data_IF_477431870910
#
_entry.id   IF_477431870910
#
_cell.length_a   1.000
_cell.length_b   1.000
_cell.length_c   1.000
_cell.angle_alpha   90.00
_cell.angle_beta   90.00
_cell.angle_gamma   90.00
#
_symmetry.space_group_name_H-M   'P 1'
#
loop_
_entity.id
_entity.type
_entity.pdbx_description
1 polymer ?
#
# COMPACT_ATOMS: atom_id res chain seq x y z
N UNK A 1 5.56 78.04 -13.69
CA UNK A 1 6.23 76.66 -13.38
C UNK A 1 6.70 75.88 -12.28
N UNK A 2 6.17 75.15 -11.62
CA UNK A 2 6.28 73.97 -10.25
C UNK A 2 6.30 72.56 -11.07
N UNK A 3 7.50 72.26 -10.87
CA UNK A 3 8.08 70.65 -11.24
C UNK A 3 7.27 69.83 -9.84
N UNK A 4 6.85 68.69 -10.47
CA UNK A 4 6.39 67.92 -9.37
C UNK A 4 7.61 66.91 -9.84
N UNK A 5 8.16 66.17 -8.58
CA UNK A 5 9.09 65.07 -8.57
C UNK A 5 8.18 64.02 -7.67
N UNK A 6 7.86 63.11 -8.77
CA UNK A 6 7.68 61.72 -8.39
C UNK A 6 8.42 60.74 -8.02
N UNK A 7 8.46 60.61 -6.46
CA UNK A 7 9.17 59.35 -6.19
C UNK A 7 8.68 57.87 -6.44
N UNK A 8 9.23 57.25 -7.11
CA UNK A 8 8.59 55.75 -7.16
C UNK A 8 9.43 54.84 -6.22
N UNK A 9 8.52 54.14 -5.00
CA UNK A 9 8.45 53.77 -4.38
C UNK A 9 9.03 52.08 -4.95
N UNK A 10 10.07 51.13 -4.85
CA UNK A 10 10.69 49.96 -5.14
C UNK A 10 9.78 49.49 -3.87
N UNK A 11 8.86 48.70 -4.29
CA UNK A 11 8.96 47.39 -2.95
C UNK A 11 9.43 46.37 -3.41
N UNK A 12 10.92 46.25 -2.18
CA UNK A 12 11.23 44.41 -2.71
C UNK A 12 10.59 43.58 -1.85
N UNK A 13 10.35 42.51 -2.44
CA UNK A 13 9.31 41.58 -1.99
C UNK A 13 10.46 40.60 -1.52
N UNK A 14 10.56 40.50 -0.25
CA UNK A 14 11.15 39.59 0.24
C UNK A 14 10.91 38.11 0.17
N UNK A 15 11.47 37.14 -0.63
CA UNK A 15 10.95 35.93 -0.57
C UNK A 15 11.30 35.08 -0.11
N UNK A 16 10.30 34.94 1.19
CA UNK A 16 10.87 33.50 2.61
C UNK A 16 11.39 32.16 1.96
N UNK A 17 12.36 32.35 2.03
CA UNK A 17 13.02 30.88 1.43
C UNK A 17 12.54 29.85 2.72
N UNK A 18 11.53 28.84 2.61
CA UNK A 18 11.34 27.90 2.99
C UNK A 18 12.41 27.14 3.53
N UNK A 19 12.61 26.71 5.29
CA UNK A 19 13.51 25.92 5.68
C UNK A 19 13.79 24.46 5.07
N UNK A 20 14.87 23.93 4.79
CA UNK A 20 15.64 23.48 4.34
C UNK A 20 15.11 21.97 5.30
N UNK A 21 14.27 21.46 4.87
CA UNK A 21 13.59 19.94 5.53
C UNK A 21 15.55 19.08 5.77
N UNK A 22 15.75 18.86 7.19
CA UNK A 22 17.03 18.27 8.15
C UNK A 22 16.77 16.96 6.87
N UNK A 23 17.86 16.80 6.30
CA UNK A 23 18.14 14.93 6.02
C UNK A 23 18.80 14.33 7.14
N UNK A 24 17.90 14.02 7.19
CA UNK A 24 17.99 12.83 8.41
C UNK A 24 18.90 11.78 8.01
N UNK A 25 20.34 11.84 8.30
CA UNK A 25 21.76 10.89 8.23
C UNK A 25 20.64 9.45 8.58
N UNK A 26 19.66 8.99 7.54
CA UNK A 26 19.10 7.46 7.48
C UNK A 26 20.48 6.46 7.61
N UNK A 27 20.04 5.50 8.66
CA UNK A 27 21.24 4.32 8.60
C UNK A 27 21.26 3.16 7.22
N UNK A 28 22.12 2.94 6.47
CA UNK A 28 22.50 2.02 5.17
C UNK A 28 21.20 1.37 5.60
N UNK A 29 20.35 1.35 4.24
CA UNK A 29 19.37 0.27 4.30
C UNK A 29 20.23 -0.62 3.90
N UNK A 30 19.78 -1.89 5.17
CA UNK A 30 20.53 -3.03 4.44
C UNK A 30 19.39 -3.77 3.83
N UNK A 31 19.81 -5.28 3.37
CA UNK A 31 18.95 -6.04 2.01
C UNK A 31 18.83 -7.46 2.62
N UNK A 32 17.63 -7.98 2.36
CA UNK A 32 17.59 -9.43 2.61
C UNK A 32 17.34 -10.45 0.76
N UNK A 33 18.39 -10.61 0.33
CA UNK A 33 18.11 -11.52 -1.00
C UNK A 33 17.05 -12.35 -0.64
N UNK A 34 16.50 -12.76 -1.44
CA UNK A 34 15.06 -13.70 -1.85
C UNK A 34 15.51 -14.96 -2.55
N UNK A 35 14.89 -16.09 -2.37
CA UNK A 35 15.25 -17.10 -2.96
C UNK A 35 14.77 -16.90 -4.37
N UNK A 36 15.44 -17.63 -5.32
CA UNK A 36 14.97 -17.75 -6.92
C UNK A 36 15.86 -16.76 -7.77
N UNK A 37 16.74 -16.31 -7.14
CA UNK A 37 17.82 -15.03 -7.86
C UNK A 37 17.14 -14.01 -8.34
N UNK A 38 17.22 -13.08 -9.13
CA UNK A 38 16.72 -11.91 -9.82
C UNK A 38 16.12 -12.06 -11.03
N UNK A 39 15.38 -11.56 -11.72
CA UNK A 39 14.11 -10.77 -10.97
C UNK A 39 13.55 -11.50 -10.19
N UNK A 40 12.58 -10.77 -8.94
CA UNK A 40 11.77 -11.25 -8.24
C UNK A 40 10.26 -10.48 -8.13
N UNK A 41 9.63 -10.99 -8.80
CA UNK A 41 8.20 -10.17 -9.11
C UNK A 41 7.76 -10.11 -7.66
N UNK A 42 7.27 -8.44 -6.70
CA UNK A 42 6.88 -8.49 -6.33
C UNK A 42 5.71 -7.65 -5.98
N UNK A 43 4.58 -7.25 -5.40
CA UNK A 43 3.64 -6.60 -5.24
C UNK A 43 3.27 -6.25 -3.98
N UNK A 44 1.79 -6.72 -3.70
CA UNK A 44 1.36 -6.47 -1.77
C UNK A 44 1.92 -7.76 -1.28
N UNK A 45 2.41 -7.17 -0.34
CA UNK A 45 3.38 -7.44 0.80
C UNK A 45 2.27 -7.50 2.30
N UNK A 46 2.55 -8.43 3.02
CA UNK A 46 1.58 -8.68 4.09
C UNK A 46 2.60 -8.52 5.50
N UNK A 47 2.73 -8.31 6.51
CA UNK A 47 2.77 -8.33 7.99
C UNK A 47 2.00 -8.79 8.52
N UNK A 48 2.03 -9.73 9.65
CA UNK A 48 1.59 -10.20 10.73
C UNK A 48 2.31 -10.06 12.27
N UNK A 49 1.80 -9.07 12.88
CA UNK A 49 2.06 -8.45 13.84
C UNK A 49 2.35 -9.27 15.03
N UNK A 50 1.56 -10.46 15.27
CA UNK A 50 1.46 -11.35 15.73
C UNK A 50 2.53 -11.97 16.25
N UNK A 51 3.02 -12.56 14.85
CA UNK A 51 3.80 -13.42 14.64
C UNK A 51 5.26 -13.11 14.63
N UNK A 52 5.22 -11.75 13.83
CA UNK A 52 6.55 -10.84 13.47
C UNK A 52 7.00 -11.55 11.68
N UNK A 53 6.17 -12.06 11.30
CA UNK A 53 5.77 -12.73 9.86
C UNK A 53 5.66 -11.29 8.82
N UNK A 54 6.59 -11.44 7.94
CA UNK A 54 6.07 -10.67 6.88
C UNK A 54 6.30 -11.54 5.26
N UNK A 55 5.24 -11.64 5.00
CA UNK A 55 4.68 -13.01 4.08
C UNK A 55 5.17 -11.93 2.56
N UNK A 56 5.53 -12.70 1.36
CA UNK A 56 6.48 -11.68 0.80
C UNK A 56 6.07 -12.68 -0.76
N UNK A 57 4.93 -12.46 -1.36
CA UNK A 57 4.33 -13.24 -3.01
C UNK A 57 5.69 -12.83 -3.67
N UNK A 58 6.27 -13.54 -4.16
CA UNK A 58 7.21 -14.06 -4.94
C UNK A 58 6.68 -14.52 -6.53
N UNK A 59 6.13 -13.63 -7.41
CA UNK A 59 5.30 -14.46 -8.14
C UNK A 59 5.99 -15.02 -9.38
N UNK A 60 7.12 -14.30 -10.02
CA UNK A 60 7.68 -15.55 -10.99
C UNK A 60 8.55 -16.33 -10.43
N UNK A 61 8.59 -17.07 -9.19
CA UNK A 61 9.73 -18.02 -8.41
C UNK A 61 8.75 -19.13 -8.18
N UNK A 62 7.29 -18.68 -7.77
CA UNK A 62 6.07 -19.86 -7.36
C UNK A 62 6.19 -20.06 -6.33
N UNK A 63 6.72 -19.23 -5.65
CA UNK A 63 7.13 -19.24 -3.61
C UNK A 63 6.36 -18.13 -3.17
N UNK A 64 5.90 -18.13 -2.39
CA UNK A 64 5.83 -17.34 -1.16
C UNK A 64 6.86 -16.89 -0.25
N UNK A 65 7.62 -16.23 -0.27
CA UNK A 65 8.96 -16.05 1.27
C UNK A 65 7.88 -15.35 2.36
N UNK A 66 8.34 -15.79 3.53
CA UNK A 66 8.27 -15.70 4.68
C UNK A 66 9.60 -15.12 5.78
N UNK A 67 9.50 -13.51 5.89
CA UNK A 67 10.94 -13.24 6.68
C UNK A 67 9.91 -13.07 8.45
N UNK A 68 10.67 -13.88 9.30
CA UNK A 68 10.78 -13.66 10.45
C UNK A 68 11.32 -12.01 10.85
N UNK A 69 10.59 -11.03 11.12
CA UNK A 69 11.53 -9.84 11.75
C UNK A 69 12.30 -9.88 12.84
N UNK A 70 12.05 -10.39 13.44
CA UNK A 70 12.48 -10.72 14.95
C UNK A 70 13.68 -11.40 14.61
N UNK A 71 13.95 -11.96 14.07
CA UNK A 71 15.35 -12.83 13.75
C UNK A 71 16.16 -13.13 12.80
N UNK A 72 15.13 -12.08 11.28
CA UNK A 72 15.65 -12.21 9.96
C UNK A 72 15.92 -13.78 9.35
N UNK A 73 15.73 -14.98 9.54
CA UNK A 73 15.11 -15.67 9.66
C UNK A 73 14.10 -15.75 8.02
N UNK A 74 14.70 -16.45 7.02
CA UNK A 74 13.94 -15.86 5.82
C UNK A 74 13.40 -18.16 5.86
N UNK A 75 11.71 -17.92 5.46
CA UNK A 75 11.32 -19.27 5.00
C UNK A 75 10.63 -18.96 3.60
N UNK A 76 9.77 -20.00 3.17
CA UNK A 76 8.86 -20.45 2.33
C UNK A 76 7.79 -21.10 2.18
N UNK A 77 6.69 -21.09 1.38
CA UNK A 77 5.75 -21.70 1.03
C UNK A 77 6.03 -21.47 -0.52
N UNK A 78 5.94 -23.15 -0.73
CA UNK A 78 6.53 -23.48 -2.03
C UNK A 78 5.43 -24.21 -3.00
N UNK A 79 5.54 -24.53 -4.21
CA UNK A 79 4.38 -24.68 -5.14
C UNK A 79 3.20 -24.18 -5.54
N UNK A 80 3.28 -22.89 -5.53
CA UNK A 80 2.23 -22.02 -6.29
C UNK A 80 2.63 -22.51 -7.85
N UNK A 81 1.19 -22.44 -8.55
CA UNK A 81 1.19 -21.91 -10.06
C UNK A 81 1.77 -21.01 -10.29
N UNK A 82 2.58 -21.16 -11.77
CA UNK A 82 3.43 -19.70 -12.18
C UNK A 82 2.58 -19.95 -13.67
N UNK A 83 2.17 -19.03 -14.37
CA UNK A 83 2.38 -18.93 -15.76
C UNK A 83 3.22 -17.84 -16.60
N UNK A 84 3.20 -18.31 -18.03
CA UNK A 84 3.78 -17.54 -18.89
C UNK A 84 3.01 -16.65 -19.79
N UNK A 85 2.96 -14.84 -19.64
CA UNK A 85 2.07 -14.13 -20.32
C UNK A 85 3.07 -13.95 -21.31
N UNK A 86 2.78 -12.90 -22.29
CA UNK A 86 3.38 -12.21 -23.05
C UNK A 86 4.61 -11.17 -22.60
N UNK A 87 4.54 -11.14 -21.45
CA UNK A 87 5.37 -9.76 -21.23
C UNK A 87 6.27 -10.35 -20.14
N UNK A 88 5.72 -11.26 -19.10
CA UNK A 88 6.59 -11.57 -17.84
C UNK A 88 5.88 -13.42 -17.67
N UNK A 89 6.12 -13.88 -16.42
CA UNK A 89 5.71 -14.99 -15.78
C UNK A 89 5.22 -14.49 -14.18
N UNK A 90 3.90 -14.62 -14.32
CA UNK A 90 2.76 -14.48 -13.18
C UNK A 90 2.98 -15.61 -11.93
N UNK A 91 2.75 -15.31 -11.15
CA UNK A 91 2.44 -16.30 -9.74
C UNK A 91 1.85 -15.58 -8.73
N UNK A 92 1.73 -16.31 -7.52
CA UNK A 92 1.66 -15.62 -6.34
C UNK A 92 1.73 -13.69 -6.34
N UNK A 93 0.96 -12.52 -5.84
CA UNK A 93 1.62 -11.25 -6.44
C UNK A 93 0.84 -10.79 -4.90
N UNK A 94 0.31 -11.14 -4.17
CA UNK A 94 -0.54 -10.39 -2.95
C UNK A 94 -0.99 -11.13 -1.99
N UNK A 95 -1.01 -10.48 -0.56
CA UNK A 95 -1.32 -10.99 0.15
C UNK A 95 -2.03 -10.32 1.41
N UNK A 96 -2.76 -11.07 2.48
CA UNK A 96 -3.44 -10.22 3.62
C UNK A 96 -3.50 -10.93 4.84
N UNK A 97 -3.24 -10.20 5.73
CA UNK A 97 -3.24 -11.60 6.72
C UNK A 97 -4.64 -11.36 7.94
N UNK A 98 -5.08 -12.29 8.41
CA UNK A 98 -5.92 -12.53 9.15
C UNK A 98 -6.79 -13.66 9.98
N UNK A 99 -6.94 -13.66 11.17
CA UNK A 99 -7.28 -14.57 11.85
C UNK A 99 -6.17 -15.98 11.94
N UNK A 100 -5.21 -15.46 12.29
CA UNK A 100 -4.18 -16.85 12.03
C UNK A 100 -3.60 -17.46 10.33
N UNK A 101 -4.16 -16.29 9.43
CA UNK A 101 -3.93 -16.97 8.26
C UNK A 101 -3.48 -15.56 7.35
N UNK A 102 -2.73 -16.26 6.10
CA UNK A 102 -2.17 -14.92 5.59
C UNK A 102 -3.10 -15.74 4.14
N UNK A 103 -3.75 -14.76 3.25
CA UNK A 103 -4.65 -15.07 2.36
C UNK A 103 -3.96 -14.63 0.40
N UNK A 104 -3.49 -15.37 0.33
CA UNK A 104 -2.20 -15.32 -0.86
C UNK A 104 -3.15 -15.30 -2.55
N UNK A 105 -3.81 -14.40 -2.63
CA UNK A 105 -3.56 -14.00 -4.51
C UNK A 105 -2.68 -14.61 -5.69
N UNK A 106 -3.10 -15.37 -6.50
CA UNK A 106 -2.02 -16.30 -7.00
C UNK A 106 -2.94 -15.36 -8.59
N UNK A 107 -2.17 -14.74 -9.47
CA UNK A 107 -2.83 -14.22 -11.09
C UNK A 107 -2.38 -15.15 -11.77
N UNK A 108 -1.64 -16.83 -11.56
CA UNK A 108 -1.51 -17.42 -12.51
C UNK A 108 -2.87 -18.34 -12.78
N UNK A 109 -3.35 -18.58 -11.83
CA UNK A 109 -4.31 -19.47 -11.88
C UNK A 109 -5.69 -19.03 -11.15
N UNK A 110 -5.86 -17.54 -11.23
CA UNK A 110 -7.27 -16.80 -10.61
C UNK A 110 -7.59 -17.40 -9.42
N UNK A 111 -6.46 -17.40 -8.54
CA UNK A 111 -6.72 -18.59 -7.30
C UNK A 111 -6.36 -17.34 -6.02
N UNK A 112 -7.45 -17.72 -5.02
CA UNK A 112 -7.09 -17.40 -3.43
C UNK A 112 -6.57 -18.41 -2.69
N UNK A 113 -5.58 -18.64 -1.47
CA UNK A 113 -5.38 -19.77 -1.01
C UNK A 113 -5.34 -19.40 0.68
N UNK A 114 -5.73 -19.60 1.60
CA UNK A 114 -5.53 -19.81 2.59
C UNK A 114 -3.95 -20.46 3.26
N UNK A 115 -3.34 -19.57 3.52
CA UNK A 115 -1.65 -20.40 4.26
C UNK A 115 -1.81 -20.39 5.36
N UNK A 116 -2.35 -21.31 6.54
CA UNK A 116 -1.58 -20.80 8.14
C UNK A 116 -0.20 -20.80 8.71
N UNK A 117 -0.41 -19.09 9.36
CA UNK A 117 0.64 -18.21 9.56
C UNK A 117 2.01 -19.18 10.45
N UNK A 118 1.01 -20.00 11.81
CA UNK A 118 1.51 -20.69 12.31
C UNK A 118 2.80 -21.49 11.90
N UNK A 119 2.17 -22.80 10.91
CA UNK A 119 2.17 -23.69 10.27
C UNK A 119 3.61 -23.69 8.97
N UNK A 120 3.30 -22.14 7.90
CA UNK A 120 3.44 -22.26 6.83
C UNK A 120 2.75 -23.06 5.58
N UNK A 121 1.36 -23.91 6.46
CA UNK A 121 0.71 -25.13 5.72
C UNK A 121 -0.21 -24.33 4.99
N UNK A 122 -0.14 -24.52 3.34
CA UNK A 122 -1.15 -24.12 2.30
C UNK A 122 -2.03 -24.74 2.57
N UNK A 123 -3.23 -24.19 2.85
CA UNK A 123 -5.25 -25.03 2.97
C UNK A 123 -5.87 -24.81 2.42
N UNK A 124 -7.26 -24.31 2.21
CA UNK A 124 -7.73 -24.55 0.78
C UNK A 124 -7.50 -23.09 0.47
N UNK A 125 -7.71 -23.47 -0.81
CA UNK A 125 -7.68 -22.49 -2.34
C UNK A 125 -9.34 -22.63 -2.90
N UNK A 126 -9.65 -21.19 -3.47
CA UNK A 126 -10.82 -20.83 -4.03
C UNK A 126 -10.21 -19.96 -5.53
N UNK A 127 -10.94 -20.67 -6.67
CA UNK A 127 -11.04 -19.56 -7.74
C UNK A 127 -11.51 -19.32 -8.43
N UNK A 128 -11.45 -17.45 -8.89
CA UNK A 128 -11.88 -16.40 -9.28
C UNK A 128 -12.58 -16.54 -9.99
N UNK A 129 -13.60 -16.15 -10.80
CA UNK A 129 -14.09 -15.63 -11.89
C UNK A 129 -12.94 -14.50 -12.91
N UNK A 130 -12.21 -13.86 -12.10
CA UNK A 130 -11.41 -12.32 -12.63
C UNK A 130 -9.92 -13.02 -11.77
N UNK A 131 -8.91 -12.56 -12.49
CA UNK A 131 -7.33 -12.30 -12.31
C UNK A 131 -7.34 -11.29 -10.77
N UNK A 132 -6.51 -12.02 -9.69
CA UNK A 132 -6.59 -11.02 -8.34
C UNK A 132 -5.81 -10.22 -8.40
N UNK A 133 -5.92 -8.89 -8.13
CA UNK A 133 -4.24 -7.98 -7.91
C UNK A 133 -4.42 -7.48 -6.18
N UNK A 134 -5.30 -6.93 -5.70
CA UNK A 134 -4.73 -6.07 -4.57
C UNK A 134 -5.61 -7.33 -3.16
N UNK A 135 -5.28 -7.86 -2.32
CA UNK A 135 -6.27 -8.78 -1.51
C UNK A 135 -5.53 -8.21 0.01
N UNK A 136 -7.50 -8.09 0.71
CA UNK A 136 -6.97 -7.25 2.01
C UNK A 136 -8.04 -8.37 3.17
N UNK A 137 -8.19 -8.35 4.28
CA UNK A 137 -9.04 -8.63 4.92
C UNK A 137 -9.90 -7.64 5.58
N UNK A 138 -11.23 -8.31 5.82
CA UNK A 138 -12.08 -7.28 6.25
C UNK A 138 -12.87 -7.96 7.42
N UNK A 139 -11.84 -7.73 8.53
CA UNK A 139 -12.38 -8.01 9.97
C UNK A 139 -13.73 -8.29 10.83
N UNK A 140 -14.61 -6.66 10.17
CA UNK A 140 -16.00 -6.57 10.49
C UNK A 140 -16.76 -7.68 10.14
N UNK A 141 -16.22 -8.36 9.09
CA UNK A 141 -17.39 -9.40 8.29
C UNK A 141 -16.68 -10.34 8.00
N UNK A 142 -15.43 -10.82 8.39
CA UNK A 142 -15.04 -12.02 8.63
C UNK A 142 -14.71 -12.40 6.76
N UNK A 143 -14.32 -11.36 6.02
CA UNK A 143 -13.92 -11.48 4.47
C UNK A 143 -12.63 -11.57 4.64
N UNK A 144 -12.52 -11.79 3.27
CA UNK A 144 -11.25 -11.46 2.57
C UNK A 144 -12.01 -10.79 0.76
N UNK A 145 -11.37 -9.20 0.60
CA UNK A 145 -12.00 -8.45 -0.08
C UNK A 145 -10.91 -8.55 -1.36
N UNK A 146 -11.06 -9.05 -2.63
CA UNK A 146 -10.13 -8.83 -3.86
C UNK A 146 -10.34 -7.94 -4.32
N UNK A 147 -9.65 -6.73 -5.16
CA UNK A 147 -9.72 -6.17 -6.37
C UNK A 147 -9.34 -6.29 -7.31
N UNK A 148 -10.46 -6.72 -8.41
CA UNK A 148 -10.17 -6.75 -10.18
C UNK A 148 -10.36 -5.98 -10.74
N UNK A 149 -9.03 -5.08 -11.20
CA UNK A 149 -9.21 -3.58 -11.75
C UNK A 149 -9.73 -3.75 -13.26
N UNK A 150 -9.40 -5.08 -13.92
CA UNK A 150 -9.84 -5.24 -15.37
C UNK A 150 -11.41 -5.50 -15.88
N UNK A 151 -12.05 -6.09 -14.49
CA UNK A 151 -13.28 -6.51 -14.70
C UNK A 151 -13.77 -5.61 -13.83
N UNK A 152 -13.23 -4.10 -13.20
CA UNK A 152 -13.94 -3.04 -12.24
C UNK A 152 -14.62 -3.81 -11.27
N UNK A 153 -14.49 -4.76 -10.45
CA UNK A 153 -15.17 -5.58 -9.53
C UNK A 153 -14.27 -5.42 -8.28
N UNK A 154 -15.01 -5.68 -6.99
CA UNK A 154 -14.11 -6.23 -5.65
C UNK A 154 -14.78 -7.50 -5.88
N UNK A 155 -14.31 -8.89 -6.01
CA UNK A 155 -14.52 -10.11 -5.59
C UNK A 155 -14.63 -10.40 -3.65
N UNK A 156 -15.99 -10.79 -3.13
CA UNK A 156 -16.11 -10.72 -2.04
C UNK A 156 -15.75 -12.51 -1.19
N UNK A 157 -15.15 -13.25 -0.18
CA UNK A 157 -14.70 -14.06 -0.39
C UNK A 157 -15.20 -14.73 1.59
N UNK A 158 -15.84 -15.32 1.71
CA UNK A 158 -16.22 -15.31 3.21
C UNK A 158 -14.67 -16.43 4.05
N UNK A 159 -14.71 -15.67 5.17
CA UNK A 159 -13.56 -16.90 5.50
C UNK A 159 -13.84 -17.17 7.39
N UNK A 160 -15.23 -17.42 7.46
CA UNK A 160 -15.74 -17.71 8.32
C UNK A 160 -15.05 -18.77 9.02
N UNK A 161 -14.96 -20.01 8.21
CA UNK A 161 -13.82 -21.11 8.16
C UNK A 161 -12.72 -20.31 7.40
N UNK A 162 -11.47 -20.06 8.39
CA UNK A 162 -10.34 -19.39 7.97
C UNK A 162 -8.93 -20.25 7.19
N UNK A 163 -9.43 -21.55 7.47
CA UNK A 163 -8.71 -22.35 5.99
C UNK A 163 -9.19 -22.55 5.00
N UNK A 164 -10.86 -22.29 4.76
CA UNK A 164 -11.38 -22.86 3.26
C UNK A 164 -12.40 -21.01 3.00
N UNK A 165 -11.55 -20.63 2.11
CA UNK A 165 -12.30 -19.16 1.59
C UNK A 165 -12.98 -19.75 0.97
N UNK A 166 -14.49 -18.93 0.49
CA UNK A 166 -15.34 -19.08 -0.07
C UNK A 166 -15.83 -18.23 -0.53
N UNK A 167 -15.93 -17.89 -2.26
CA UNK A 167 -16.54 -16.79 -2.75
C UNK A 167 -17.91 -16.41 -2.51
N UNK A 168 -18.43 -15.56 -2.05
CA UNK A 168 -19.58 -14.76 -1.68
C UNK A 168 -20.59 -13.86 -2.38
N UNK A 169 -19.72 -13.11 -2.75
CA UNK A 169 -20.07 -11.95 -3.88
C UNK A 169 -19.48 -11.42 -4.55
N UNK A 170 -19.71 -10.82 -5.90
CA UNK A 170 -18.80 -9.71 -7.03
C UNK A 170 -19.85 -8.39 -7.16
N UNK A 171 -18.68 -7.22 -6.34
CA UNK A 171 -19.43 -5.78 -6.62
C UNK A 171 -18.65 -5.19 -7.86
N UNK A 172 -19.81 -4.94 -8.80
CA UNK A 172 -19.15 -3.96 -10.07
C UNK A 172 -19.03 -2.71 -9.20
N UNK A 173 -17.86 -2.28 -9.99
CA UNK A 173 -17.67 -0.90 -9.80
C UNK A 173 -17.75 0.15 -10.91
N UNK A 174 -18.02 1.49 -11.01
CA UNK A 174 -17.62 1.93 -11.86
C UNK A 174 -16.43 2.49 -12.81
N UNK A 175 -14.95 1.76 -11.97
CA UNK A 175 -13.97 2.09 -12.22
C UNK A 175 -12.93 0.97 -11.82
N UNK A 176 -11.60 0.56 -12.25
CA UNK A 176 -10.83 0.10 -11.51
C UNK A 176 -10.46 0.27 -10.25
N UNK A 177 -10.83 -0.67 -9.54
CA UNK A 177 -10.07 -0.62 -7.94
C UNK A 177 -8.50 -0.77 -7.82
N UNK A 178 -7.88 0.35 -6.86
CA UNK A 178 -6.74 0.03 -7.08
C UNK A 178 -6.21 0.70 -5.24
N UNK A 179 -5.43 -0.02 -4.70
CA UNK A 179 -5.10 0.37 -3.20
C UNK A 179 -6.44 0.06 -2.61
N UNK A 180 -6.13 -0.29 -1.21
CA UNK A 180 -7.66 -0.01 -0.39
C UNK A 180 -7.18 -0.04 0.90
N UNK A 181 -8.16 0.46 2.29
CA UNK A 181 -7.74 0.58 3.17
C UNK A 181 -9.09 0.16 4.22
N UNK A 182 -9.00 0.39 5.65
CA UNK A 182 -10.07 -0.44 6.10
C UNK A 182 -10.63 0.09 7.64
N UNK A 183 -11.45 0.80 7.74
CA UNK A 183 -11.64 1.20 8.90
C UNK A 183 -12.91 -0.09 9.53
N UNK A 184 -12.00 -0.44 10.54
CA UNK A 184 -12.35 -2.16 11.49
C UNK A 184 -13.74 -1.77 12.37
N UNK A 185 -13.43 -0.20 12.92
CA UNK A 185 -14.17 -0.11 13.61
C UNK A 185 -16.06 0.44 13.23
N UNK A 186 -15.66 0.51 11.91
CA UNK A 186 -17.20 1.30 11.50
C UNK A 186 -17.98 0.28 10.30
N UNK A 187 -17.18 -0.82 10.14
CA UNK A 187 -17.02 -2.03 9.05
C UNK A 187 -17.04 -1.06 7.41
N UNK A 188 -16.10 0.54 7.53
CA UNK A 188 -16.20 0.92 6.46
C UNK A 188 -14.71 0.13 4.95
N UNK A 189 -15.37 0.26 3.90
CA UNK A 189 -13.75 -0.31 2.89
C UNK A 189 -13.53 1.04 1.90
N UNK A 190 -12.45 1.49 2.33
CA UNK A 190 -12.02 2.03 1.29
C UNK A 190 -11.51 1.53 -0.28
N UNK A 191 -12.07 2.00 -1.30
CA UNK A 191 -10.44 1.59 -2.54
C UNK A 191 -10.41 3.04 -3.30
N UNK A 192 -9.55 3.04 -3.98
CA UNK A 192 -9.31 3.90 -5.23
C UNK A 192 -9.67 3.53 -6.32
N UNK A 193 -10.44 4.02 -7.22
CA UNK A 193 -10.46 4.33 -8.61
C UNK A 193 -9.53 4.85 -9.73
N UNK A 194 -8.68 3.80 -9.71
CA UNK A 194 -7.03 4.58 -10.64
C UNK A 194 -7.63 5.10 -11.93
N UNK A 195 -8.51 5.43 -12.87
CA UNK A 195 -9.20 5.40 -14.02
C UNK A 195 -9.96 6.56 -13.92
N UNK A 196 -10.65 6.70 -12.73
CA UNK A 196 -11.58 7.83 -12.18
C UNK A 196 -11.40 8.98 -11.26
N UNK A 197 -10.13 9.21 -10.82
CA UNK A 197 -8.83 9.98 -9.87
C UNK A 197 -10.24 9.62 -8.70
N UNK A 198 -10.56 8.96 -8.12
CA UNK A 198 -12.02 8.99 -6.94
C UNK A 198 -11.74 7.76 -5.85
N UNK A 199 -11.94 8.12 -4.66
CA UNK A 199 -11.92 7.05 -3.59
C UNK A 199 -13.31 6.65 -3.29
N UNK A 200 -13.89 5.71 -3.32
CA UNK A 200 -15.01 4.70 -3.00
C UNK A 200 -15.00 4.24 -1.05
N UNK A 201 -16.45 4.72 -0.78
CA UNK A 201 -16.23 4.44 0.59
C UNK A 201 -17.55 2.87 0.41
N UNK A 202 -17.64 2.43 0.84
CA UNK A 202 -18.38 0.70 0.91
C UNK A 202 -18.55 0.61 2.41
N UNK A 203 -20.24 0.04 2.02
CA UNK A 203 -20.50 -0.63 3.65
C UNK A 203 -20.38 -1.96 3.61
N UNK A 204 -18.98 -2.69 4.62
CA UNK A 204 -18.64 -3.86 4.49
C UNK A 204 -20.21 -4.69 4.10
N UNK A 205 -20.71 -4.26 5.17
CA UNK A 205 -21.80 -5.45 5.77
C UNK A 205 -22.92 -5.76 5.03
N UNK A 206 -23.33 -4.16 4.24
CA UNK A 206 -24.06 -4.02 3.10
C UNK A 206 -23.77 -4.11 2.03
N UNK A 207 -22.37 -4.02 1.90
CA UNK A 207 -21.98 -4.74 0.59
C UNK A 207 -22.15 -3.50 -0.65
N UNK A 208 -22.22 -2.12 -0.33
CA UNK A 208 -22.44 -1.75 -1.30
C UNK A 208 -21.78 -0.11 -1.67
N UNK A 209 -21.41 0.41 -2.16
CA UNK A 209 -20.90 2.21 -2.12
C UNK A 209 -21.77 2.70 -1.67
N UNK A 210 -21.37 3.66 -0.75
CA UNK A 210 -22.28 4.59 -0.12
C UNK A 210 -22.08 6.05 -0.07
N UNK A 211 -20.54 6.05 -0.86
CA UNK A 211 -20.29 7.86 -0.97
C UNK A 211 -18.91 7.42 -1.74
N UNK A 212 -18.33 8.42 -2.05
CA UNK A 212 -17.36 8.11 -3.17
C UNK A 212 -16.31 10.02 -2.80
N UNK A 213 -15.01 10.13 -2.96
CA UNK A 213 -14.50 11.62 -2.79
C UNK A 213 -13.80 11.32 -3.96
N UNK A 214 -13.74 12.80 -5.09
CA UNK A 214 -13.31 13.20 -5.72
C UNK A 214 -11.19 13.46 -5.19
N UNK A 215 -10.79 13.02 -6.02
CA UNK A 215 -9.13 13.55 -5.21
C UNK A 215 -8.10 14.43 -6.40
N UNK A 216 -8.15 14.59 -7.18
CA UNK A 216 -7.69 15.82 -8.10
C UNK A 216 -5.91 15.18 -8.42
N UNK A 217 -5.78 13.98 -7.93
CA UNK A 217 -4.23 12.87 -8.33
C UNK A 217 -3.86 13.33 -10.14
N UNK A 218 -4.55 13.53 -10.72
CA UNK A 218 -4.69 14.01 -12.19
C UNK A 218 -4.96 12.49 -12.60
N UNK A 219 -4.36 12.86 -14.27
CA UNK A 219 -4.08 11.67 -14.99
C UNK A 219 -4.17 9.93 -15.03
N UNK A 220 -2.99 9.94 -14.38
CA UNK A 220 -2.30 8.88 -13.46
C UNK A 220 -3.20 8.00 -12.75
N UNK A 221 -3.86 8.68 -11.56
CA UNK A 221 -5.13 8.57 -11.08
C UNK A 221 -4.52 7.98 -9.01
N UNK A 222 -5.44 8.09 -8.68
CA UNK A 222 -4.79 7.87 -7.00
C UNK A 222 -4.21 6.03 -7.71
N UNK A 223 -3.52 5.48 -5.80
CA UNK A 223 -2.85 4.40 -5.85
C UNK A 223 -3.67 3.91 -4.55
N UNK A 224 -2.20 3.70 -3.61
CA UNK A 224 -2.30 3.02 -2.47
C UNK A 224 -3.22 3.99 -1.46
N UNK A 225 -3.31 3.14 -0.64
CA UNK A 225 -4.15 3.53 0.64
C UNK A 225 -4.13 3.38 1.91
N UNK A 226 -4.24 4.05 2.73
CA UNK A 226 -4.21 3.80 4.34
C UNK A 226 -4.68 4.67 5.11
N UNK A 227 -5.55 4.19 6.25
CA UNK A 227 -6.67 4.84 7.06
C UNK A 227 -5.45 4.74 8.53
N UNK A 228 -5.91 6.16 9.10
CA UNK A 228 -5.27 6.30 10.51
C UNK A 228 -6.82 6.64 11.28
N UNK A 229 -7.00 5.21 12.10
CA UNK A 229 -7.71 5.06 12.83
C UNK A 229 -8.66 5.70 13.94
N UNK A 230 -7.65 6.27 14.76
CA UNK A 230 -7.72 7.84 15.92
C UNK A 230 -8.45 8.69 14.86
N UNK A 231 -7.29 9.61 14.55
CA UNK A 231 -7.69 10.69 13.54
C UNK A 231 -9.02 10.49 12.38
N UNK A 232 -9.05 9.22 12.36
CA UNK A 232 -10.19 8.77 11.02
C UNK A 232 -9.53 9.80 10.15
N UNK A 233 -8.56 10.15 9.62
CA UNK A 233 -7.98 10.46 7.93
C UNK A 233 -7.50 9.30 7.25
N UNK A 234 -7.87 9.53 6.19
CA UNK A 234 -7.23 8.55 4.69
C UNK A 234 -6.21 9.04 3.72
N UNK A 235 -5.31 8.12 4.00
CA UNK A 235 -4.08 8.65 3.13
C UNK A 235 -4.15 8.27 1.70
N UNK A 236 -3.97 9.20 1.09
CA UNK A 236 -4.54 8.23 -0.67
C UNK A 236 -3.05 8.84 -1.20
N UNK A 237 -2.41 7.80 -1.71
CA UNK A 237 -1.32 7.80 -2.59
C UNK A 237 -1.75 8.48 -4.26
N UNK A 238 -1.08 9.27 -4.91
CA UNK A 238 -1.23 9.91 -6.47
C UNK A 238 0.09 9.28 -6.82
N UNK A 239 -0.14 8.68 -8.29
CA UNK A 239 0.45 8.10 -9.42
C UNK A 239 1.72 9.25 -9.45
N UNK A 240 1.28 10.59 -9.79
CA UNK A 240 2.14 11.50 -10.41
C UNK A 240 3.13 11.98 -9.24
N UNK A 241 3.18 11.71 -7.74
CA UNK A 241 3.27 11.98 -6.77
C UNK A 241 2.38 12.67 -5.80
N UNK A 242 3.51 12.60 -4.40
CA UNK A 242 2.15 13.19 -3.26
C UNK A 242 1.10 12.37 -2.67
N UNK A 243 1.07 12.39 -1.32
CA UNK A 243 0.18 11.91 -0.40
C UNK A 243 -0.94 12.94 -0.30
N UNK A 244 -2.37 12.36 -0.48
CA UNK A 244 -3.14 13.37 -0.01
C UNK A 244 -4.15 12.85 1.21
N UNK A 245 -4.26 13.75 2.00
CA UNK A 245 -4.80 13.39 3.38
C UNK A 245 -6.42 13.64 3.05
N UNK A 246 -6.86 13.10 3.64
CA UNK A 246 -8.63 13.77 3.60
C UNK A 246 -8.99 13.10 5.07
N UNK A 247 -10.04 13.86 5.35
CA UNK A 247 -10.93 14.29 6.45
C UNK A 247 -12.11 12.78 6.45
N UNK A 248 -13.07 13.25 7.24
CA UNK A 248 -14.26 11.70 7.25
C UNK A 248 -15.14 11.90 6.12
N UNK A 249 -15.15 13.55 5.65
CA UNK A 249 -16.55 13.58 4.91
C UNK A 249 -15.64 13.81 3.18
N UNK A 250 -14.17 13.53 3.07
CA UNK A 250 -13.88 13.79 2.27
C UNK A 250 -13.22 15.18 1.64
N UNK A 251 -13.00 16.05 2.75
CA UNK A 251 -12.19 17.14 2.52
C UNK A 251 -10.32 16.89 2.61
N UNK A 252 -9.75 17.97 1.91
CA UNK A 252 -8.35 17.24 1.79
C UNK A 252 -7.86 18.38 2.93
N UNK A 253 -7.42 18.12 3.76
CA UNK A 253 -6.91 18.40 4.92
C UNK A 253 -5.00 18.73 5.54
N UNK A 254 -4.75 17.78 4.87
CA UNK A 254 -3.14 17.83 4.53
C UNK A 254 -2.45 17.03 2.85
N UNK A 255 -1.20 17.55 3.00
CA UNK A 255 -0.53 16.89 1.81
C UNK A 255 0.87 16.81 2.38
N UNK A 256 1.31 15.39 2.09
CA UNK A 256 2.70 15.02 1.93
C UNK A 256 2.96 15.09 0.64
N UNK A 257 4.54 15.72 0.25
CA UNK A 257 5.16 15.78 -0.94
C UNK A 257 6.27 14.19 -1.07
N UNK A 258 5.88 13.75 -2.58
CA UNK A 258 6.73 12.87 -2.53
C UNK A 258 7.41 12.70 -4.14
N UNK A 259 8.47 11.96 -4.29
CA UNK A 259 8.47 11.79 -6.00
C UNK A 259 7.59 10.90 -6.30
N UNK A 260 7.17 10.73 -7.68
CA UNK A 260 6.58 10.36 -8.54
C UNK A 260 6.91 8.81 -8.51
N UNK A 261 5.93 7.68 -9.00
CA UNK A 261 6.17 6.77 -8.90
C UNK A 261 5.63 5.83 -7.80
N UNK A 262 4.64 6.63 -6.39
CA UNK A 262 4.19 5.50 -5.97
C UNK A 262 3.15 4.98 -5.84
N UNK A 263 3.08 3.50 -5.13
CA UNK A 263 2.03 2.39 -5.65
C UNK A 263 1.35 2.32 -4.17
N UNK A 264 2.03 1.90 -3.38
CA UNK A 264 1.29 1.47 -2.32
C UNK A 264 2.56 2.04 -0.72
N UNK A 265 0.85 2.53 -0.23
CA UNK A 265 1.86 3.29 1.30
C UNK A 265 1.89 2.74 2.29
N UNK A 266 1.81 2.89 3.91
CA UNK A 266 1.73 2.39 4.97
C UNK A 266 1.74 3.25 5.83
N UNK A 267 1.08 2.95 6.67
CA UNK A 267 0.47 3.67 8.20
C UNK A 267 1.42 2.73 9.10
N UNK A 268 1.58 3.44 10.27
CA UNK A 268 2.28 3.13 11.50
C UNK A 268 1.53 3.56 12.73
N UNK A 269 0.21 3.32 13.14
CA UNK A 269 -0.37 4.06 13.84
C UNK A 269 0.09 4.43 15.04
N UNK A 270 1.01 3.46 15.80
CA UNK A 270 1.59 3.67 16.94
C UNK A 270 2.85 4.64 17.31
N UNK A 271 2.89 5.21 16.45
CA UNK A 271 4.12 6.41 16.16
C UNK A 271 3.57 7.53 15.33
N UNK A 272 2.16 7.29 14.64
CA UNK A 272 1.79 8.12 13.84
C UNK A 272 2.59 8.65 12.50
N UNK A 273 3.11 7.99 12.04
CA UNK A 273 3.97 7.93 10.46
C UNK A 273 3.20 6.95 9.19
N UNK A 274 3.45 7.72 8.51
CA UNK A 274 3.31 7.73 7.10
C UNK A 274 4.35 7.44 6.48
N UNK A 275 4.74 6.12 5.95
CA UNK A 275 5.44 5.77 4.54
C UNK A 275 4.95 6.13 2.89
N UNK A 276 5.73 6.24 2.67
CA UNK A 276 5.62 6.38 1.13
C UNK A 276 6.43 6.25 -0.11
N UNK A 277 6.78 5.20 -0.31
CA UNK A 277 8.01 4.76 -1.71
C UNK A 277 7.80 5.56 -2.80
N UNK A 278 8.76 5.98 -3.59
CA UNK A 278 8.54 6.93 -4.81
C UNK A 278 9.41 5.93 -5.53
N UNK A 279 9.28 4.85 -6.91
CA UNK A 279 9.52 3.98 -7.66
C UNK A 279 10.18 4.54 -9.01
N UNK A 280 9.87 6.25 -9.03
CA UNK A 280 10.81 6.86 -10.15
C UNK A 280 12.13 7.12 -10.05
N UNK A 281 12.35 8.24 -8.48
CA UNK A 281 13.43 8.45 -8.52
C UNK A 281 13.89 7.70 -7.56
N UNK A 282 13.70 6.57 -6.39
CA UNK A 282 13.87 5.73 -5.66
C UNK A 282 13.97 6.59 -4.05
N UNK A 283 13.33 7.14 -3.64
CA UNK A 283 13.14 7.31 -2.25
C UNK A 283 11.75 7.27 -1.56
N UNK A 284 11.95 6.58 -0.12
CA UNK A 284 11.28 6.50 0.97
C UNK A 284 11.24 7.86 1.40
N UNK A 285 9.51 8.30 1.29
CA UNK A 285 9.53 9.44 2.38
C UNK A 285 8.65 9.25 3.29
N UNK A 286 8.92 9.43 4.54
CA UNK A 286 8.03 9.31 5.88
C UNK A 286 7.85 10.81 6.58
N UNK A 287 6.65 10.79 6.75
CA UNK A 287 6.22 11.84 7.54
C UNK A 287 5.43 11.33 8.64
N UNK A 288 5.18 12.38 9.63
CA UNK A 288 4.39 12.73 11.07
C UNK A 288 2.48 12.98 10.34
N UNK A 289 1.88 12.72 10.76
CA UNK A 289 0.72 12.94 11.05
C UNK A 289 -0.07 13.39 12.05
N UNK A 290 -0.40 14.80 12.12
CA UNK A 290 -1.31 15.26 13.67
C UNK A 290 -2.57 14.73 13.67
N UNK A 291 -3.28 14.78 14.49
CA UNK A 291 -4.88 14.74 14.84
C UNK A 291 -5.67 15.44 13.93
N UNK A 292 -5.26 17.15 13.27
CA UNK A 292 -5.73 17.96 12.70
C UNK A 292 -5.84 17.50 10.91
N UNK A 293 -4.81 16.45 10.60
CA UNK A 293 -4.86 15.63 9.66
C UNK A 293 -3.58 16.66 8.82
N UNK A 294 -3.07 17.60 9.41
CA UNK A 294 -1.58 18.00 8.87
C UNK A 294 -0.48 16.84 8.78
N UNK A 295 0.66 17.12 8.09
CA UNK A 295 1.37 16.39 7.53
C UNK A 295 2.65 16.98 7.52
N UNK A 296 3.83 16.67 8.40
CA UNK A 296 5.29 17.17 8.43
C UNK A 296 6.26 16.13 8.07
N UNK A 297 7.04 16.24 6.79
CA UNK A 297 7.97 15.33 6.37
C UNK A 297 9.04 15.50 7.77
N UNK A 298 9.62 13.88 7.92
CA UNK A 298 10.59 13.57 8.94
C UNK A 298 11.95 12.87 8.63
N UNK A 299 11.63 12.18 7.38
CA UNK A 299 12.50 11.42 6.75
C UNK A 299 12.29 11.51 5.26
N UNK A 300 13.61 11.40 4.51
CA UNK A 300 13.81 11.19 3.00
C UNK A 300 14.77 10.47 2.80
N UNK A 301 14.83 9.11 2.43
CA UNK A 301 15.60 7.60 2.41
C UNK A 301 16.06 7.88 0.75
N UNK A 302 17.29 7.51 0.66
CA UNK A 302 17.37 6.94 -1.15
C UNK A 302 17.39 5.45 -1.09
N UNK A 303 16.43 4.92 -1.81
CA UNK A 303 15.70 3.37 -2.14
C UNK A 303 16.39 3.01 -3.05
N UNK A 304 16.20 2.30 -4.47
CA UNK A 304 16.15 2.05 -5.63
C UNK A 304 14.96 2.43 -6.75
N UNK A 305 15.40 2.48 -7.96
CA UNK A 305 14.15 2.91 -8.35
C UNK A 305 13.84 1.48 -8.55
N UNK A 306 12.11 1.77 -9.28
CA UNK A 306 11.15 0.68 -8.89
C UNK A 306 10.36 0.29 -8.13
N UNK A 307 11.30 0.54 -6.58
CA UNK A 307 10.94 0.23 -5.65
C UNK A 307 9.53 1.33 -4.98
N UNK A 308 7.93 0.83 -5.17
CA UNK A 308 7.16 1.52 -5.64
C UNK A 308 6.03 1.55 -4.43
N UNK A 309 6.02 0.07 -4.10
CA UNK A 309 5.45 -0.07 -2.50
C UNK A 309 6.01 -0.67 -1.24
N UNK A 310 5.42 0.08 -0.48
CA UNK A 310 6.31 0.01 1.40
C UNK A 310 5.05 -0.87 2.31
N UNK A 311 5.75 -1.57 2.99
CA UNK A 311 5.25 -2.34 4.37
C UNK A 311 6.30 -2.42 5.75
N UNK A 312 5.48 -1.75 6.55
CA UNK A 312 5.60 -1.36 7.76
C UNK A 312 5.65 -2.47 8.88
N UNK A 313 6.73 -2.88 9.73
CA UNK A 313 6.79 -3.71 11.18
C UNK A 313 5.91 -3.00 12.61
N UNK A 314 5.93 -4.00 13.50
CA UNK A 314 5.67 -2.86 14.73
C UNK A 314 6.84 -2.28 15.13
N UNK A 315 7.96 -2.70 14.91
CA UNK A 315 8.92 -1.71 15.33
C UNK A 315 9.48 -0.09 14.40
N UNK A 316 8.56 -0.59 13.27
CA UNK A 316 8.96 0.87 12.25
C UNK A 316 9.83 0.42 11.51
N UNK A 317 10.54 -0.39 10.93
CA UNK A 317 11.29 -0.63 10.13
C UNK A 317 10.73 -1.19 8.72
N UNK A 318 10.44 -0.13 7.84
CA UNK A 318 10.23 -0.26 6.37
C UNK A 318 10.85 -1.57 5.49
N UNK A 319 9.72 -2.30 4.67
CA UNK A 319 10.06 -3.31 4.06
C UNK A 319 9.92 -2.51 2.35
N UNK A 320 11.00 -2.34 1.77
CA UNK A 320 10.73 -2.21 0.12
C UNK A 320 11.02 -3.08 -0.89
N UNK A 321 10.61 -3.82 -1.49
CA UNK A 321 10.86 -4.71 -2.87
C UNK A 321 11.47 -3.88 -3.94
N UNK A 322 12.94 -4.46 -4.26
CA UNK A 322 13.43 -4.32 -5.16
C UNK A 322 13.24 -5.59 -6.19
N UNK A 323 12.55 -5.56 -6.82
CA UNK A 323 11.85 -6.51 -8.25
C UNK A 323 12.85 -6.86 -8.92
N UNK A 324 13.79 -5.80 -8.81
CA UNK A 324 15.03 -5.90 -10.28
C UNK A 324 16.07 -6.77 -9.53
N UNK A 325 16.56 -6.88 -8.61
CA UNK A 325 17.37 -7.59 -7.56
C UNK A 325 17.25 -8.46 -6.83
N UNK A 326 16.28 -8.93 -6.75
CA UNK A 326 15.50 -9.67 -6.00
C UNK A 326 15.48 -9.77 -4.34
N UNK A 327 15.49 -8.95 -3.89
CA UNK A 327 15.45 -8.57 -2.57
C UNK A 327 14.44 -7.74 -2.10
N UNK A 328 14.40 -7.58 -0.69
CA UNK A 328 13.94 -6.77 0.10
C UNK A 328 14.96 -5.40 0.67
N UNK A 329 14.59 -4.26 0.16
CA UNK A 329 15.58 -3.15 1.23
C UNK A 329 14.89 -3.00 2.45
N UNK A 330 15.64 -3.12 3.59
CA UNK A 330 15.34 -3.18 4.91
C UNK A 330 15.95 -1.63 5.53
N UNK A 331 14.67 -0.62 5.89
CA UNK A 331 15.09 0.70 6.46
C UNK A 331 14.97 0.78 7.97
N UNK A 332 15.20 0.99 8.36
CA UNK A 332 15.08 1.25 9.87
C UNK A 332 15.08 2.94 10.65
N UNK A 333 13.88 3.43 10.67
CA UNK A 333 13.67 4.96 10.24
C UNK A 333 14.14 4.99 12.45
N UNK A 334 15.52 6.08 12.56
CA UNK A 334 15.08 6.17 14.28
C UNK A 334 14.99 8.09 14.18
N UNK A 335 14.15 7.71 15.23
CA UNK A 335 13.84 9.14 15.53
C UNK A 335 15.32 9.81 16.86
#
# INVERSE_FOLDING_TARGET
MRQILAFALIAASARAQAPDAAVSTAAAAESVALPGGPPVDMDYLAYDSESGRLFIPAGNTGKVDVLDTKTGKLGSVDGWPTAKTADRVVGPSSCSVGRGYAYVGNRADSSICAVEVKSLTRRGCVTLPSVPDGVFYVAPTKEVWVTTPREKSLQLLSVKDPAAPKLVATLTLDGGPEGYAVDEQRALVFTNLRDKDKTLVLDAKARKVIRSFELGCGPTGPRGIAFDLEGRHLFVACAAGGVKVLDPVGRIVGRMETGPGVDNIDWLQSRHLLYAASGADGTLTVAEAAADGSVKSVSTVKTTPGGRTVIVDSAGTAYIPDSKEGRLLVIKISR
#
